data_IF_303372340722
#
_entry.id   IF_303372340722
#
_cell.length_a   1.000
_cell.length_b   1.000
_cell.length_c   1.000
_cell.angle_alpha   90.00
_cell.angle_beta   90.00
_cell.angle_gamma   90.00
#
_symmetry.space_group_name_H-M   'P 1'
#
loop_
_entity.id
_entity.type
_entity.pdbx_description
1 polymer ?
#
# COMPACT_ATOMS: atom_id res chain seq x y z
N UNK A 1 -15.86 -40.17 -1.01
CA UNK A 1 -16.61 -39.00 -0.42
C UNK A 1 -14.96 -38.20 -0.53
N UNK A 2 -15.28 -37.24 -1.44
CA UNK A 2 -14.11 -36.09 -1.78
C UNK A 2 -15.07 -35.00 -1.51
N UNK A 3 -14.33 -34.34 -0.18
CA UNK A 3 -14.53 -33.20 0.56
C UNK A 3 -13.49 -32.48 -0.13
N UNK A 4 -13.99 -31.19 -1.42
CA UNK A 4 -13.10 -30.48 -1.97
C UNK A 4 -13.84 -29.00 -1.47
N UNK A 5 -12.50 -28.32 -0.86
CA UNK A 5 -12.54 -26.77 -1.02
C UNK A 5 -13.27 -26.11 0.22
N UNK A 6 -12.61 -25.75 1.39
CA UNK A 6 -12.56 -24.08 1.80
C UNK A 6 -11.05 -23.28 1.76
N UNK A 7 -10.86 -22.92 0.51
CA UNK A 7 -9.99 -21.71 0.29
C UNK A 7 -10.54 -20.35 0.73
N UNK A 8 -9.61 -19.76 2.40
CA UNK A 8 -9.81 -18.84 2.66
C UNK A 8 -8.79 -17.77 2.17
N UNK A 9 -8.64 -16.95 0.81
CA UNK A 9 -8.09 -16.36 0.61
C UNK A 9 -8.13 -14.84 1.24
N UNK A 10 -7.59 -14.57 2.33
CA UNK A 10 -7.32 -13.12 2.63
C UNK A 10 -6.74 -12.23 1.39
N UNK A 11 -7.85 -10.74 1.11
CA UNK A 11 -7.60 -10.20 0.21
C UNK A 11 -7.30 -9.11 0.88
N UNK A 12 -5.87 -8.64 0.43
CA UNK A 12 -4.95 -7.50 0.29
C UNK A 12 -5.46 -6.35 -0.96
N UNK A 13 -6.38 -5.75 -0.92
CA UNK A 13 -7.10 -4.92 -1.23
C UNK A 13 -6.21 -3.40 -2.01
N UNK A 14 -5.15 -2.68 -2.92
CA UNK A 14 -4.71 -1.61 -2.89
C UNK A 14 -5.46 -0.86 -3.43
N UNK A 15 -5.90 0.42 -3.46
CA UNK A 15 -6.78 1.22 -3.61
C UNK A 15 -5.67 2.57 -4.60
N UNK A 16 -5.87 2.84 -6.47
CA UNK A 16 -5.23 3.75 -6.42
C UNK A 16 -6.00 4.71 -7.00
N UNK A 17 -6.27 5.65 -6.73
CA UNK A 17 -7.26 7.14 -6.92
C UNK A 17 -6.08 7.98 -7.56
N UNK A 18 -6.31 8.29 -8.90
CA UNK A 18 -5.74 9.29 -10.04
C UNK A 18 -6.87 10.26 -10.15
N UNK A 19 -6.57 11.78 -9.89
CA UNK A 19 -7.46 12.55 -10.00
C UNK A 19 -6.68 13.82 -10.53
N UNK A 20 -7.95 13.81 -12.10
CA UNK A 20 -7.13 15.04 -12.74
C UNK A 20 -7.99 16.50 -12.09
N UNK A 21 -7.44 17.74 -12.36
CA UNK A 21 -7.92 18.74 -12.12
C UNK A 21 -8.09 19.79 -12.88
N UNK A 22 -9.10 19.39 -13.75
CA UNK A 22 -10.00 20.43 -14.01
C UNK A 22 -10.85 19.52 -14.93
N UNK A 23 -12.52 19.30 -14.33
CA UNK A 23 -14.07 19.28 -15.42
C UNK A 23 -13.35 18.48 -16.69
N UNK A 24 -13.74 17.19 -16.59
CA UNK A 24 -13.90 15.98 -16.91
C UNK A 24 -13.93 14.59 -16.25
N UNK A 25 -15.01 13.69 -15.98
CA UNK A 25 -15.22 12.79 -15.54
C UNK A 25 -14.24 11.95 -14.81
N UNK A 26 -15.23 11.45 -13.36
CA UNK A 26 -14.60 10.92 -12.44
C UNK A 26 -14.69 9.08 -13.30
N UNK A 27 -13.50 8.85 -13.63
CA UNK A 27 -13.18 7.56 -13.59
C UNK A 27 -12.73 6.75 -12.65
N UNK A 28 -14.10 6.41 -11.74
CA UNK A 28 -13.85 5.36 -11.02
C UNK A 28 -12.97 3.98 -11.15
N UNK A 29 -12.22 3.84 -11.14
CA UNK A 29 -11.41 2.54 -11.53
C UNK A 29 -11.66 1.95 -10.16
N UNK A 30 -12.66 1.19 -9.90
CA UNK A 30 -13.72 0.42 -8.88
C UNK A 30 -13.40 -1.01 -9.62
N UNK A 31 -12.44 -1.41 -8.85
CA UNK A 31 -11.76 -3.09 -8.86
C UNK A 31 -12.66 -3.38 -8.19
N UNK A 32 -14.21 -3.28 -8.31
CA UNK A 32 -15.01 -4.53 -7.51
C UNK A 32 -15.04 -5.80 -7.86
N UNK A 33 -14.54 -6.68 -7.62
CA UNK A 33 -13.88 -8.00 -7.94
C UNK A 33 -12.86 -7.64 -9.56
N UNK A 34 -12.03 -8.02 -9.28
CA UNK A 34 -10.78 -8.46 -9.96
C UNK A 34 -10.64 -9.82 -9.86
N UNK A 35 -11.96 -10.42 -10.37
CA UNK A 35 -11.69 -12.07 -10.48
C UNK A 35 -11.11 -12.36 -11.57
N UNK A 36 -9.43 -12.12 -11.43
CA UNK A 36 -8.47 -12.61 -12.48
C UNK A 36 -8.59 -14.00 -12.54
N UNK A 37 -9.50 -14.81 -13.24
CA UNK A 37 -9.51 -16.25 -13.67
C UNK A 37 -7.87 -16.56 -14.16
N UNK A 38 -7.00 -15.76 -14.67
CA UNK A 38 -5.51 -16.43 -15.14
C UNK A 38 -4.49 -14.78 -15.43
N UNK A 39 -4.54 -13.95 -14.63
CA UNK A 39 -3.33 -12.72 -14.36
C UNK A 39 -3.54 -12.64 -12.72
N UNK A 40 -2.73 -12.91 -12.30
CA UNK A 40 -2.00 -12.59 -10.89
C UNK A 40 -1.32 -11.55 -10.95
N UNK A 41 -1.81 -10.22 -10.29
CA UNK A 41 -0.61 -9.43 -10.06
C UNK A 41 -0.02 -9.80 -8.74
N UNK A 42 1.37 -10.31 -8.73
CA UNK A 42 2.16 -11.06 -7.68
C UNK A 42 3.08 -9.91 -7.53
N UNK A 43 2.70 -9.20 -6.28
CA UNK A 43 4.04 -8.30 -5.52
C UNK A 43 5.13 -9.41 -5.49
N UNK A 44 6.13 -9.60 -6.58
CA UNK A 44 7.20 -10.53 -6.36
C UNK A 44 8.35 -9.49 -5.81
N UNK A 45 8.72 -10.32 -4.20
CA UNK A 45 9.73 -9.61 -3.91
C UNK A 45 10.85 -10.14 -5.03
N UNK A 46 12.18 -9.33 -5.27
CA UNK A 46 13.49 -9.70 -6.38
C UNK A 46 13.62 -10.92 -5.41
N UNK A 47 13.49 -12.05 -6.53
CA UNK A 47 13.57 -13.44 -6.40
C UNK A 47 14.46 -14.03 -5.05
N UNK A 48 14.01 -14.38 -4.02
CA UNK A 48 14.35 -15.34 -3.43
C UNK A 48 13.96 -15.04 -1.34
N UNK A 49 12.71 -14.47 -0.89
CA UNK A 49 12.66 -14.30 0.02
C UNK A 49 10.83 -14.29 -0.10
N UNK A 50 10.98 -15.68 0.51
CA UNK A 50 9.74 -16.06 0.69
C UNK A 50 9.58 -15.16 2.43
N UNK A 51 9.31 -14.13 2.23
CA UNK A 51 8.90 -13.46 4.27
C UNK A 51 7.38 -14.21 4.62
N UNK A 52 7.13 -14.65 5.42
CA UNK A 52 5.52 -15.00 5.94
C UNK A 52 6.06 -14.22 7.24
N UNK A 53 6.26 -13.75 7.74
CA UNK A 53 6.23 -12.12 8.66
C UNK A 53 5.67 -10.76 7.98
N UNK A 54 5.06 -10.00 8.81
CA UNK A 54 4.58 -8.65 8.60
C UNK A 54 5.60 -8.46 7.51
N UNK A 55 5.46 -7.72 6.58
CA UNK A 55 5.75 -6.92 5.59
C UNK A 55 6.49 -5.68 6.27
N UNK A 56 7.78 -5.90 6.96
CA UNK A 56 8.85 -5.05 7.11
C UNK A 56 9.32 -4.92 5.80
N UNK A 57 9.09 -3.98 5.56
CA UNK A 57 10.39 -3.30 4.24
C UNK A 57 11.73 -2.76 5.08
N UNK A 58 12.65 -3.51 5.29
CA UNK A 58 13.56 -3.77 5.00
C UNK A 58 13.91 -2.30 4.87
N UNK A 59 15.30 -1.66 5.81
CA UNK A 59 15.81 -0.94 5.58
C UNK A 59 16.32 0.03 4.45
N UNK A 60 16.47 -0.56 3.17
CA UNK A 60 16.59 -0.69 2.03
C UNK A 60 15.62 -0.60 0.81
N UNK A 61 15.68 0.35 0.85
CA UNK A 61 14.33 0.68 -0.74
C UNK A 61 13.80 -0.82 -1.02
N UNK A 62 12.48 -0.43 -1.12
CA UNK A 62 11.88 -1.76 -1.89
C UNK A 62 11.41 -1.24 -3.26
N UNK A 63 12.03 -1.44 -3.99
CA UNK A 63 11.91 -1.33 -5.62
C UNK A 63 10.14 -2.31 -5.97
N UNK A 64 9.53 -1.83 -6.40
CA UNK A 64 8.21 -2.33 -6.61
C UNK A 64 7.51 -1.85 -7.91
N UNK A 65 6.94 -3.21 -9.19
CA UNK A 65 7.08 -3.06 -10.16
C UNK A 65 5.52 -3.22 -10.32
N UNK A 66 4.72 -2.31 -11.39
CA UNK A 66 2.89 -2.83 -11.25
C UNK A 66 3.38 -2.04 -12.84
N UNK A 67 1.88 -3.11 -13.58
CA UNK A 67 1.56 -2.88 -14.80
C UNK A 67 -0.07 -1.76 -14.69
N UNK A 68 0.25 -0.04 -15.71
CA UNK A 68 -0.77 0.74 -15.42
C UNK A 68 -0.90 0.70 -17.04
N UNK A 69 -2.20 0.60 -16.96
CA UNK A 69 -2.11 0.96 -18.76
C UNK A 69 -1.66 0.04 -19.85
N UNK A 70 -1.11 -1.17 -19.53
CA UNK A 70 -0.44 -2.15 -20.53
C UNK A 70 0.92 -1.32 -20.70
N UNK A 71 1.42 -0.15 -19.47
CA UNK A 71 2.62 -0.07 -19.34
C UNK A 71 3.87 -0.47 -18.08
N UNK A 72 4.74 -1.22 -18.38
CA UNK A 72 5.66 -1.43 -16.98
C UNK A 72 5.48 0.45 -16.20
N UNK A 73 5.52 0.26 -15.09
CA UNK A 73 5.46 1.10 -13.91
C UNK A 73 6.42 0.90 -12.87
N UNK A 74 7.68 1.42 -12.17
CA UNK A 74 8.29 0.98 -11.26
C UNK A 74 8.73 1.76 -10.34
N UNK A 75 8.39 1.41 -9.15
CA UNK A 75 8.87 2.86 -7.73
C UNK A 75 10.18 2.04 -7.78
N UNK A 76 10.84 2.97 -6.78
CA UNK A 76 12.54 2.85 -6.46
C UNK A 76 12.79 4.14 -5.61
N UNK A 77 13.82 3.65 -4.82
CA UNK A 77 14.33 4.79 -4.07
C UNK A 77 13.56 5.13 -2.86
N UNK A 78 12.73 4.49 -2.64
CA UNK A 78 11.80 5.08 -1.47
C UNK A 78 12.11 4.85 -0.24
N UNK A 79 11.62 6.10 0.82
CA UNK A 79 12.26 6.62 1.81
C UNK A 79 10.74 6.73 2.57
N UNK A 80 11.04 5.88 3.66
CA UNK A 80 9.63 6.36 4.70
C UNK A 80 10.19 7.54 6.15
N UNK A 81 9.24 8.23 5.98
CA UNK A 81 9.69 9.02 7.34
C UNK A 81 8.12 9.17 8.24
N UNK A 82 8.34 8.44 9.47
CA UNK A 82 7.86 7.93 10.85
C UNK A 82 7.10 9.34 12.04
N UNK A 83 8.45 10.37 12.08
CA UNK A 83 8.59 10.53 12.51
C UNK A 83 8.30 12.38 12.17
N UNK A 84 6.96 13.59 12.82
CA UNK A 84 6.87 14.51 12.73
C UNK A 84 7.74 15.25 12.30
N UNK A 85 7.30 16.17 11.12
CA UNK A 85 8.33 17.11 10.76
C UNK A 85 8.21 17.40 9.19
N UNK A 86 8.89 18.35 8.67
CA UNK A 86 8.59 19.00 7.52
C UNK A 86 10.05 18.46 6.41
N UNK A 87 10.31 17.62 5.37
CA UNK A 87 11.52 16.99 4.93
C UNK A 87 11.05 17.39 3.53
N UNK A 88 12.50 18.15 2.94
CA UNK A 88 12.63 18.38 1.67
C UNK A 88 13.99 17.46 0.79
N UNK A 89 13.04 17.80 -0.48
CA UNK A 89 14.18 16.74 -1.51
C UNK A 89 14.31 17.65 -2.60
N UNK A 90 15.49 17.53 -3.31
CA UNK A 90 15.40 18.01 -4.61
C UNK A 90 15.01 16.68 -5.44
N UNK A 91 14.06 17.44 -6.55
CA UNK A 91 13.52 16.91 -7.16
C UNK A 91 14.43 16.65 -8.67
N UNK A 92 14.64 15.36 -9.19
CA UNK A 92 15.09 15.28 -10.45
C UNK A 92 15.23 16.62 -11.74
N UNK A 93 13.83 16.74 -11.57
CA UNK A 93 13.71 17.90 -12.62
C UNK A 93 14.05 17.01 -14.36
N UNK A 94 13.43 17.59 -15.37
CA UNK A 94 13.38 17.17 -16.35
C UNK A 94 13.96 18.02 -17.48
N UNK A 95 14.05 17.47 -18.86
CA UNK A 95 14.33 18.15 -20.19
C UNK A 95 13.89 19.75 -20.11
N UNK A 96 12.48 19.76 -19.41
CA UNK A 96 11.27 20.93 -19.57
C UNK A 96 11.17 21.55 -18.16
N UNK A 97 11.37 20.83 -17.23
CA UNK A 97 11.20 21.76 -15.28
C UNK A 97 13.23 21.32 -15.29
N UNK A 98 13.51 22.92 -14.56
CA UNK A 98 14.53 22.38 -13.93
C UNK A 98 14.45 21.47 -12.50
N UNK A 99 15.54 21.02 -11.68
CA UNK A 99 15.17 20.56 -10.33
C UNK A 99 14.48 21.67 -9.60
N UNK A 100 13.80 21.42 -8.56
CA UNK A 100 13.22 22.23 -8.04
C UNK A 100 13.17 21.60 -6.16
N UNK A 101 13.23 22.50 -5.38
CA UNK A 101 13.15 21.39 -3.90
C UNK A 101 11.61 21.35 -4.14
N UNK A 102 11.24 20.57 -3.75
CA UNK A 102 9.50 19.66 -2.99
C UNK A 102 9.95 19.36 -1.78
N UNK A 103 8.64 19.20 -1.15
CA UNK A 103 8.99 19.06 0.70
C UNK A 103 7.33 18.71 0.84
N UNK A 104 7.05 17.66 1.65
CA UNK A 104 6.46 17.25 2.81
C UNK A 104 6.30 17.41 4.09
N UNK A 105 5.33 18.03 4.88
CA UNK A 105 4.95 17.56 6.29
C UNK A 105 4.40 16.70 7.03
N UNK A 106 5.00 15.80 7.61
CA UNK A 106 4.40 14.57 8.08
C UNK A 106 4.03 15.46 9.37
N UNK A 107 2.53 14.38 9.71
CA UNK A 107 1.57 15.08 11.51
C UNK A 107 2.10 13.80 11.85
N UNK A 108 1.51 14.33 13.44
CA UNK A 108 1.13 13.67 14.43
C UNK A 108 0.53 12.10 14.29
N UNK A 109 0.41 11.06 13.72
CA UNK A 109 -0.46 9.76 13.77
C UNK A 109 -0.42 9.65 11.74
N UNK A 110 1.16 9.97 11.34
CA UNK A 110 0.67 10.24 10.24
C UNK A 110 2.48 9.62 9.44
N UNK A 111 2.45 8.98 7.98
CA UNK A 111 3.72 8.43 7.79
C UNK A 111 4.05 9.14 6.07
N UNK A 112 5.24 9.93 6.22
CA UNK A 112 5.34 10.67 4.95
C UNK A 112 6.43 9.19 3.85
N UNK A 113 5.99 9.29 2.70
CA UNK A 113 7.01 8.26 2.31
C UNK A 113 7.34 9.77 0.57
N UNK A 114 8.94 9.38 0.13
CA UNK A 114 8.93 9.90 -1.26
C UNK A 114 9.90 8.76 -1.94
N UNK A 115 9.55 8.29 -3.25
CA UNK A 115 10.17 7.61 -4.02
C UNK A 115 10.37 8.08 -5.44
N UNK A 116 10.84 7.38 -6.45
CA UNK A 116 11.43 7.74 -7.46
C UNK A 116 10.49 6.70 -8.47
N UNK A 117 9.93 6.95 -9.77
CA UNK A 117 8.77 6.62 -10.26
C UNK A 117 9.51 6.78 -12.01
N UNK A 118 9.41 5.27 -12.40
CA UNK A 118 9.51 5.15 -13.95
C UNK A 118 8.18 4.89 -14.60
N UNK A 119 7.55 5.45 -15.60
CA UNK A 119 6.75 5.28 -16.56
C UNK A 119 6.82 5.52 -17.60
N UNK A 120 6.91 4.35 -18.21
CA UNK A 120 7.00 3.99 -20.00
C UNK A 120 8.78 4.40 -20.25
N UNK A 121 8.78 5.49 -20.98
CA UNK A 121 10.05 6.08 -21.24
C UNK A 121 10.71 7.36 -20.65
N UNK A 122 9.98 7.81 -19.44
CA UNK A 122 9.71 8.66 -18.77
C UNK A 122 10.40 8.01 -17.19
N UNK A 123 11.40 8.31 -16.64
CA UNK A 123 12.32 8.22 -15.52
C UNK A 123 12.24 9.41 -14.01
N UNK A 124 12.59 8.81 -13.40
CA UNK A 124 13.13 9.14 -12.04
C UNK A 124 11.96 10.59 -11.47
N UNK A 125 10.39 10.37 -12.03
CA UNK A 125 9.85 11.09 -11.49
C UNK A 125 9.03 11.20 -9.69
N UNK A 126 9.54 12.42 -9.77
CA UNK A 126 9.67 12.36 -8.12
C UNK A 126 7.80 12.63 -7.55
N UNK A 127 7.74 11.46 -6.62
CA UNK A 127 6.73 11.46 -5.92
C UNK A 127 6.76 11.42 -4.35
N UNK A 128 5.60 12.21 -3.59
CA UNK A 128 5.56 12.45 -2.19
C UNK A 128 4.43 12.06 -1.80
N UNK A 129 4.15 11.31 -0.97
CA UNK A 129 2.90 10.79 -0.17
C UNK A 129 2.99 10.86 1.74
N UNK A 130 1.90 11.22 1.39
CA UNK A 130 1.75 10.98 3.54
C UNK A 130 0.67 10.48 3.37
N UNK A 131 0.65 9.26 4.72
CA UNK A 131 -0.93 8.76 5.14
C UNK A 131 -1.36 8.96 6.45
N UNK A 132 -2.37 9.07 6.59
CA UNK A 132 -2.85 9.51 7.76
C UNK A 132 -2.87 7.78 8.03
N UNK A 133 -2.47 7.39 9.25
CA UNK A 133 -2.30 5.97 9.68
C UNK A 133 -3.75 5.58 10.52
N UNK A 134 -4.41 4.82 10.48
CA UNK A 134 -5.86 4.49 10.98
C UNK A 134 -5.59 2.93 11.39
N UNK A 135 -6.25 2.94 12.48
CA UNK A 135 -6.36 1.05 12.90
C UNK A 135 -7.72 1.05 13.05
N UNK A 136 -8.38 0.01 12.25
CA UNK A 136 -10.00 -0.56 11.87
C UNK A 136 -9.72 -2.11 12.59
N UNK A 137 -9.81 -2.02 13.35
CA UNK A 137 -10.09 -3.64 14.01
C UNK A 137 -8.61 -4.41 14.20
N UNK A 138 -8.01 -5.06 13.33
CA UNK A 138 -6.79 -5.71 13.35
C UNK A 138 -6.42 -5.03 12.28
N UNK A 139 -6.57 -4.14 10.95
CA UNK A 139 -6.18 -3.80 10.07
C UNK A 139 -5.66 -2.36 9.79
N UNK A 140 -4.90 -2.08 9.38
CA UNK A 140 -3.54 -1.21 9.54
C UNK A 140 -4.21 -0.24 7.68
N UNK A 141 -5.13 0.84 7.83
CA UNK A 141 -5.18 1.88 7.47
C UNK A 141 -4.47 3.09 6.64
N UNK A 142 -3.69 3.20 5.63
CA UNK A 142 -2.93 4.64 4.97
C UNK A 142 -3.64 4.85 4.59
N UNK A 143 -4.12 5.71 4.88
CA UNK A 143 -5.23 6.83 4.02
C UNK A 143 -4.73 7.99 3.67
N UNK A 144 -4.39 8.44 2.21
CA UNK A 144 -3.26 9.78 1.70
C UNK A 144 -3.52 10.98 2.29
N UNK A 145 -3.39 11.87 2.26
CA UNK A 145 -3.60 13.06 2.26
C UNK A 145 -3.51 13.72 1.47
N UNK A 146 -3.87 15.40 1.50
CA UNK A 146 -3.31 16.71 1.00
C UNK A 146 -1.92 16.77 1.32
N UNK A 147 -0.89 16.79 -0.16
CA UNK A 147 0.59 17.14 0.44
C UNK A 147 0.93 18.66 0.59
N UNK A 148 0.28 19.08 -0.49
CA UNK A 148 0.39 20.34 -1.02
C UNK A 148 0.17 21.23 -0.29
N UNK A 149 -1.39 21.36 0.31
CA UNK A 149 -2.63 22.27 0.80
C UNK A 149 -2.90 22.49 -0.33
N UNK A 150 -3.41 22.34 -1.98
CA UNK A 150 -4.15 22.26 -2.95
C UNK A 150 -5.72 22.03 -2.85
N UNK A 151 -5.53 21.29 -1.49
CA UNK A 151 -7.62 21.10 -1.49
C UNK A 151 -7.64 19.75 -2.23
N UNK A 152 -6.42 18.93 -3.13
CA UNK A 152 -6.64 17.72 -3.80
C UNK A 152 -6.07 16.66 -3.07
N UNK A 153 -6.52 15.48 -2.79
CA UNK A 153 -5.34 14.46 -1.94
C UNK A 153 -4.36 13.99 -3.04
N UNK A 154 -3.21 13.80 -2.23
CA UNK A 154 -1.93 13.45 -3.13
C UNK A 154 -0.90 14.52 -3.30
N UNK A 155 0.08 14.41 -4.19
CA UNK A 155 1.12 15.16 -4.31
C UNK A 155 1.19 15.62 -5.75
N UNK A 156 0.75 17.07 -6.07
CA UNK A 156 0.83 17.28 -7.64
C UNK A 156 2.73 16.91 -7.89
N UNK A 157 2.96 16.32 -8.85
CA UNK A 157 3.62 15.88 -9.40
C UNK A 157 4.70 17.22 -10.29
N UNK A 158 5.39 17.05 -9.94
CA UNK A 158 6.14 17.91 -10.32
C UNK A 158 7.22 18.07 -11.59
N UNK A 159 7.38 16.36 -12.38
CA UNK A 159 8.28 16.37 -13.04
C UNK A 159 7.44 15.42 -13.91
N UNK A 160 8.00 14.99 -15.18
CA UNK A 160 7.26 13.65 -15.57
C UNK A 160 6.34 14.23 -16.56
N UNK A 161 5.81 13.39 -17.37
CA UNK A 161 4.96 13.21 -18.57
C UNK A 161 3.42 13.63 -17.82
N UNK A 162 3.08 13.81 -16.08
CA UNK A 162 1.95 13.84 -15.22
C UNK A 162 2.08 15.40 -14.53
N UNK A 163 3.10 16.13 -14.68
CA UNK A 163 3.18 17.37 -14.14
C UNK A 163 1.82 18.18 -13.86
N UNK A 164 1.74 18.78 -12.82
CA UNK A 164 0.84 19.27 -12.16
C UNK A 164 -0.93 18.23 -12.01
N UNK A 165 -0.45 16.72 -12.19
CA UNK A 165 -1.47 15.99 -11.83
C UNK A 165 -1.18 15.23 -10.75
N UNK A 166 -2.38 15.20 -9.41
CA UNK A 166 -1.88 14.83 -8.17
C UNK A 166 -2.08 13.50 -8.49
N UNK A 167 -1.11 12.97 -7.45
CA UNK A 167 -1.38 11.26 -7.39
C UNK A 167 -0.83 11.09 -6.07
N UNK A 168 -2.54 9.85 -5.77
CA UNK A 168 -2.69 9.21 -4.23
C UNK A 168 -2.92 7.84 -4.19
N UNK A 169 -1.60 7.54 -3.11
CA UNK A 169 -1.75 6.27 -3.13
C UNK A 169 -2.56 5.57 -1.76
N UNK A 170 -3.34 4.44 -1.79
CA UNK A 170 -4.07 3.99 -0.67
C UNK A 170 -3.66 2.52 -0.55
N UNK A 171 -3.34 2.44 0.29
CA UNK A 171 -2.63 0.58 0.87
C UNK A 171 -3.85 0.28 2.44
N UNK A 172 -4.15 -0.76 2.92
CA UNK A 172 -4.61 -1.86 3.59
C UNK A 172 -4.00 -2.62 4.31
N UNK A 173 -3.05 -2.80 5.03
CA UNK A 173 -2.55 -3.84 5.94
C UNK A 173 -3.49 -4.57 6.74
N UNK A 174 -4.29 -5.87 5.99
CA UNK A 174 -4.77 -6.99 6.81
C UNK A 174 -4.11 -7.75 7.32
N UNK A 175 -4.10 -7.42 8.91
CA UNK A 175 -3.30 -8.45 9.67
C UNK A 175 -4.16 -10.19 9.37
N UNK A 176 -3.79 -11.14 9.25
CA UNK A 176 -4.24 -12.06 9.16
C UNK A 176 -4.54 -12.62 10.62
N UNK A 177 -5.94 -12.81 11.09
CA UNK A 177 -6.16 -13.29 12.58
C UNK A 177 -5.10 -14.77 12.84
N UNK A 178 -4.26 -14.59 14.22
CA UNK A 178 -3.22 -15.66 14.25
C UNK A 178 -4.13 -16.86 13.73
N UNK A 179 -3.47 -18.14 13.26
CA UNK A 179 -4.46 -19.05 13.74
C UNK A 179 -4.15 -19.77 15.29
N UNK A 180 -3.97 -18.83 15.64
CA UNK A 180 -3.51 -19.31 17.44
C UNK A 180 -4.81 -18.81 17.94
N UNK A 181 -6.19 -17.89 17.21
CA UNK A 181 -7.28 -17.66 17.98
C UNK A 181 -8.00 -19.20 17.80
N UNK A 182 -7.88 -19.19 16.55
CA UNK A 182 -8.85 -21.02 16.01
C UNK A 182 -8.27 -22.26 17.45
N UNK A 183 -6.81 -22.09 16.71
CA UNK A 183 -6.26 -22.97 17.89
C UNK A 183 -6.46 -23.07 19.27
N UNK A 184 -6.59 -21.62 19.86
CA UNK A 184 -7.05 -21.32 21.38
C UNK A 184 -8.43 -21.53 21.48
N UNK A 185 -9.45 -21.71 20.43
CA UNK A 185 -11.06 -22.02 20.16
C UNK A 185 -11.09 -22.91 20.46
N UNK A 186 -10.13 -24.34 19.30
CA UNK A 186 -10.52 -25.50 19.30
C UNK A 186 -9.69 -26.05 20.71
N UNK A 187 -8.75 -25.22 21.02
CA UNK A 187 -8.00 -26.39 22.26
C UNK A 187 -8.82 -26.02 23.38
N UNK A 188 -9.45 -25.12 23.61
CA UNK A 188 -10.60 -24.86 25.03
C UNK A 188 -12.19 -25.44 24.79
N UNK A 189 -12.33 -26.05 23.43
CA UNK A 189 -13.32 -27.02 23.11
C UNK A 189 -13.35 -28.36 23.35
N UNK A 190 -11.62 -28.18 23.56
CA UNK A 190 -11.04 -29.57 23.88
C UNK A 190 -10.89 -30.20 24.51
N UNK A 191 -11.15 -28.71 25.80
CA UNK A 191 -10.61 -29.36 27.39
C UNK A 191 -12.20 -29.78 27.99
N UNK A 192 -13.36 -29.63 27.57
CA UNK A 192 -14.70 -29.39 27.82
C UNK A 192 -15.14 -30.91 28.31
N UNK A 193 -14.63 -31.70 27.93
CA UNK A 193 -15.06 -33.50 27.78
C UNK A 193 -14.15 -33.94 28.75
N UNK A 194 -13.20 -33.46 29.12
CA UNK A 194 -11.87 -33.08 30.89
C UNK A 194 -12.32 -32.71 31.78
N UNK A 195 -13.20 -31.39 31.88
CA UNK A 195 -13.57 -30.75 32.77
C UNK A 195 -14.56 -31.67 33.58
N UNK A 196 -15.27 -32.62 32.78
CA UNK A 196 -16.60 -33.02 32.86
C UNK A 196 -16.01 -34.33 33.96
N UNK A 197 -15.01 -35.00 33.98
CA UNK A 197 -14.52 -36.16 34.32
C UNK A 197 -14.74 -36.11 36.29
N UNK A 198 -14.72 -35.28 36.88
CA UNK A 198 -14.82 -35.04 37.91
C UNK A 198 -16.07 -35.17 39.12
N UNK A 199 -17.03 -36.01 38.64
CA UNK A 199 -17.99 -36.82 39.78
C UNK A 199 -18.28 -38.13 39.18
N UNK A 200 -17.02 -38.78 40.26
CA UNK A 200 -17.40 -40.21 40.52
C UNK A 200 -15.96 -40.49 41.84
N UNK A 201 -16.37 -39.53 42.73
CA UNK A 201 -15.60 -40.16 43.88
C UNK A 201 -16.24 -40.34 45.54
#
# INVERSE_FOLDING_TARGET
>A
MKLQHILSSALAGILLLLSTSSRAAMYEVVCVECSLTDTSFTVQSLAGVVDTGPLLFPNEAGDFDFNLLDLNASAYNSSFYFLPGTYSFDSQGDAVTPPQTISMTVGEGQVGMHFLFDWGTNSAIDVLAVFDVITQGSDTIFMPTDVDGNFVTGFSMVDGPFQGQDIAIGFTVVTPLPAAVWLFGTGLLGLLPLARRRKKA
#
